data_IF_949488804961
#
_entry.id   IF_949488804961
#
_cell.length_a   1.000
_cell.length_b   1.000
_cell.length_c   1.000
_cell.angle_alpha   90.00
_cell.angle_beta   90.00
_cell.angle_gamma   90.00
#
_symmetry.space_group_name_H-M   'P 1'
#
loop_
_entity.id
_entity.type
_entity.pdbx_description
1 polymer ?
#
# COMPACT_ATOMS: atom_id res chain seq x y z
N UNK A 1 -20.28 30.75 19.86
CA UNK A 1 -19.25 30.43 18.62
C UNK A 1 -19.40 31.17 17.05
N UNK A 2 -18.74 32.27 16.85
CA UNK A 2 -19.06 33.34 16.08
C UNK A 2 -18.44 32.25 14.35
N UNK A 3 -19.52 31.69 13.40
CA UNK A 3 -19.66 31.19 12.41
C UNK A 3 -19.31 32.32 11.61
N UNK A 4 -17.86 32.06 10.72
CA UNK A 4 -17.66 33.17 10.01
C UNK A 4 -18.45 32.98 8.80
N UNK A 5 -18.92 34.17 7.93
CA UNK A 5 -19.89 34.01 6.83
C UNK A 5 -19.55 33.06 5.66
N UNK A 6 -19.94 32.17 4.70
CA UNK A 6 -18.66 31.28 3.49
C UNK A 6 -18.98 32.73 2.69
N UNK A 7 -17.71 32.35 1.73
CA UNK A 7 -17.63 33.01 0.64
C UNK A 7 -17.44 33.06 -0.50
N UNK A 8 -17.79 31.67 -0.79
CA UNK A 8 -18.84 31.47 -1.97
C UNK A 8 -20.34 31.12 -1.83
N UNK A 9 -21.35 31.18 -2.60
CA UNK A 9 -22.92 30.51 -2.22
C UNK A 9 -23.20 29.01 -3.01
N UNK A 10 -21.84 28.51 -3.20
CA UNK A 10 -22.09 26.86 -3.38
C UNK A 10 -22.79 26.01 -2.59
N UNK A 11 -23.94 24.96 -2.93
CA UNK A 11 -24.86 24.21 -2.03
C UNK A 11 -23.83 23.46 -1.36
N UNK A 12 -22.86 22.92 -1.77
CA UNK A 12 -22.15 21.93 -1.32
C UNK A 12 -20.44 22.94 -0.24
N UNK A 13 -20.91 24.29 -0.28
CA UNK A 13 -19.70 24.94 0.63
C UNK A 13 -20.09 25.03 2.11
N UNK A 14 -19.04 25.39 2.63
CA UNK A 14 -18.38 24.71 3.72
C UNK A 14 -17.65 25.78 4.77
N UNK A 15 -18.34 27.04 5.65
CA UNK A 15 -17.66 27.87 6.03
C UNK A 15 -16.26 26.83 6.41
N UNK A 16 -15.72 28.20 6.63
CA UNK A 16 -13.74 28.30 6.52
C UNK A 16 -13.42 27.72 7.94
N UNK A 17 -13.92 28.28 9.20
CA UNK A 17 -13.76 27.66 10.55
C UNK A 17 -14.38 26.09 10.93
N UNK A 18 -15.55 25.63 10.13
CA UNK A 18 -16.15 24.74 10.47
C UNK A 18 -15.13 23.75 10.24
N UNK A 19 -15.45 22.37 11.16
CA UNK A 19 -14.78 21.31 11.78
C UNK A 19 -15.05 20.48 10.34
N UNK A 20 -13.85 19.90 9.61
CA UNK A 20 -14.46 18.38 8.50
C UNK A 20 -14.86 17.32 9.42
N UNK A 21 -16.03 16.57 9.12
CA UNK A 21 -16.10 15.82 9.99
C UNK A 21 -15.72 14.30 10.15
N UNK A 22 -14.32 13.99 9.44
CA UNK A 22 -13.18 13.34 9.45
C UNK A 22 -12.39 14.10 10.39
N UNK A 23 -12.39 15.35 10.50
CA UNK A 23 -10.93 15.85 11.60
C UNK A 23 -11.56 16.74 12.58
N UNK A 24 -12.30 15.96 13.92
CA UNK A 24 -12.89 16.89 15.03
C UNK A 24 -12.11 15.97 16.11
N UNK A 25 -12.80 17.12 17.59
CA UNK A 25 -12.32 16.60 18.55
C UNK A 25 -13.53 15.71 19.18
N UNK A 26 -12.37 14.20 19.26
CA UNK A 26 -13.05 12.86 19.66
C UNK A 26 -13.18 11.78 18.51
N UNK A 27 -12.70 12.50 17.53
CA UNK A 27 -12.46 11.47 16.60
C UNK A 27 -11.20 10.99 16.32
N UNK A 28 -11.51 9.66 16.69
CA UNK A 28 -10.22 8.51 16.68
C UNK A 28 -9.38 8.72 15.56
N UNK A 29 -8.06 8.84 15.98
CA UNK A 29 -6.69 9.59 15.28
C UNK A 29 -6.69 8.14 14.48
N UNK A 30 -6.48 7.71 13.43
CA UNK A 30 -6.36 6.60 12.70
C UNK A 30 -5.27 6.33 12.50
N UNK A 31 -4.15 7.19 12.45
CA UNK A 31 -2.40 7.59 12.95
C UNK A 31 -2.44 5.90 14.04
N UNK A 32 -1.91 5.23 13.57
CA UNK A 32 -1.08 4.25 14.20
C UNK A 32 0.37 4.62 14.74
N UNK A 33 1.22 3.76 15.97
CA UNK A 33 2.31 4.33 15.46
C UNK A 33 3.02 3.51 14.12
N UNK A 34 4.18 4.54 14.02
CA UNK A 34 5.00 3.53 13.12
C UNK A 34 5.79 2.16 13.47
N UNK A 35 5.59 1.49 13.07
CA UNK A 35 6.15 -0.24 13.61
C UNK A 35 7.68 0.54 12.27
N UNK A 36 8.66 0.41 13.47
CA UNK A 36 10.03 -0.15 13.26
C UNK A 36 10.41 -1.51 12.87
N UNK A 37 10.33 -2.12 11.39
CA UNK A 37 10.84 -3.54 11.32
C UNK A 37 12.57 -3.55 11.88
N UNK A 38 12.61 -4.67 12.86
CA UNK A 38 13.64 -5.14 12.75
C UNK A 38 14.67 -5.93 12.14
N UNK A 39 16.15 -5.54 11.55
CA UNK A 39 16.81 -5.95 10.55
C UNK A 39 16.63 -7.17 10.13
N UNK A 40 16.23 -8.70 10.74
CA UNK A 40 16.12 -9.65 11.06
C UNK A 40 14.69 -10.30 10.52
N UNK A 41 13.68 -9.03 10.76
CA UNK A 41 12.14 -9.03 10.05
C UNK A 41 12.52 -9.30 8.43
N UNK A 42 13.24 -7.70 8.18
CA UNK A 42 13.54 -6.94 6.45
C UNK A 42 14.21 -8.51 6.05
N UNK A 43 15.24 -9.07 6.72
CA UNK A 43 15.58 -10.06 5.66
C UNK A 43 14.93 -11.47 6.21
N UNK A 44 14.03 -11.65 6.49
CA UNK A 44 13.30 -12.84 6.55
C UNK A 44 11.93 -12.72 5.46
N UNK A 45 11.42 -11.48 5.40
CA UNK A 45 10.45 -11.03 4.15
C UNK A 45 11.39 -10.93 3.11
N UNK A 46 12.59 -10.49 2.87
CA UNK A 46 13.28 -10.33 1.66
C UNK A 46 14.00 -11.94 1.17
N UNK A 47 14.39 -12.82 2.27
CA UNK A 47 14.71 -14.50 2.13
C UNK A 47 12.80 -15.26 1.18
N UNK A 48 11.65 -15.07 2.18
CA UNK A 48 10.60 -15.16 1.59
C UNK A 48 10.36 -15.54 0.36
N UNK A 49 10.47 -13.93 0.37
CA UNK A 49 9.74 -13.68 -1.46
C UNK A 49 11.17 -13.40 -2.31
N UNK A 50 12.26 -14.38 -1.98
CA UNK A 50 13.22 -14.51 -3.00
C UNK A 50 13.19 -15.82 -3.21
N UNK A 51 12.32 -16.47 -2.74
CA UNK A 51 12.35 -17.90 -2.31
C UNK A 51 11.11 -18.61 -3.46
N UNK A 52 9.93 -17.79 -3.26
CA UNK A 52 8.54 -17.37 -4.02
C UNK A 52 9.10 -17.44 -5.45
N UNK A 53 9.52 -16.09 -5.63
CA UNK A 53 10.21 -15.91 -7.03
C UNK A 53 11.23 -17.45 -7.70
N UNK A 54 12.35 -18.13 -7.14
CA UNK A 54 12.77 -18.85 -7.27
C UNK A 54 12.63 -19.88 -7.66
N UNK A 55 11.22 -20.40 -7.16
CA UNK A 55 10.46 -21.46 -7.38
C UNK A 55 9.55 -21.35 -8.73
N UNK A 56 9.16 -20.35 -9.17
CA UNK A 56 8.19 -19.96 -10.26
C UNK A 56 9.33 -19.96 -11.09
N UNK A 57 10.28 -19.31 -11.40
CA UNK A 57 11.53 -19.21 -12.39
C UNK A 57 12.01 -20.75 -12.49
N UNK A 58 12.42 -21.96 -11.41
CA UNK A 58 12.39 -23.03 -11.86
C UNK A 58 11.45 -23.68 -12.46
N UNK A 59 10.47 -23.57 -12.08
CA UNK A 59 8.92 -24.25 -12.58
C UNK A 59 8.91 -23.80 -14.56
N UNK A 60 9.41 -22.44 -14.76
CA UNK A 60 9.37 -21.87 -15.97
C UNK A 60 10.46 -22.89 -16.35
N UNK A 61 11.86 -22.71 -16.00
CA UNK A 61 12.75 -22.98 -16.80
C UNK A 61 12.81 -24.75 -16.87
N UNK A 62 11.98 -25.69 -15.87
CA UNK A 62 11.65 -26.59 -16.23
C UNK A 62 10.76 -27.32 -17.69
N UNK A 63 9.97 -26.54 -17.73
CA UNK A 63 9.09 -26.17 -18.41
C UNK A 63 9.04 -25.46 -19.80
N UNK A 64 10.49 -24.56 -20.26
CA UNK A 64 11.40 -24.66 -21.29
C UNK A 64 12.01 -25.69 -21.80
N UNK A 65 12.53 -26.74 -20.65
CA UNK A 65 13.35 -27.73 -21.29
C UNK A 65 12.80 -28.70 -21.51
N UNK A 66 11.51 -29.40 -21.20
CA UNK A 66 10.61 -29.86 -21.77
C UNK A 66 10.22 -29.85 -22.72
N UNK A 67 10.09 -28.84 -23.67
CA UNK A 67 9.62 -28.55 -24.80
C UNK A 67 10.59 -28.82 -25.94
N UNK A 68 10.39 -29.05 -26.70
CA UNK A 68 11.33 -29.90 -28.18
C UNK A 68 12.29 -28.81 -29.00
N UNK A 69 13.52 -28.64 -28.41
CA UNK A 69 14.47 -27.60 -28.80
C UNK A 69 14.64 -27.54 -30.17
N UNK A 70 13.74 -26.62 -31.14
CA UNK A 70 14.20 -26.53 -32.26
C UNK A 70 15.54 -26.31 -32.85
N UNK A 71 15.85 -27.75 -33.37
CA UNK A 71 17.73 -27.66 -33.83
C UNK A 71 18.49 -28.53 -33.41
N UNK A 72 18.20 -29.76 -32.38
CA UNK A 72 18.82 -30.20 -32.06
C UNK A 72 18.98 -31.27 -33.24
N UNK A 73 20.48 -31.31 -33.36
CA UNK A 73 21.17 -32.69 -34.95
C UNK A 73 20.02 -34.12 -34.45
#
# INVERSE_FOLDING_TARGET
MNKRAKTLTGTNERPENETIAQSGFGIPDDSGPLVEPTEAEIDRVKASRLRGRRNELKEELDEQTDLPQRGAP
#
